data_IF_598656729471
#
_entry.id   IF_598656729471
#
_cell.length_a   1.000
_cell.length_b   1.000
_cell.length_c   1.000
_cell.angle_alpha   90.00
_cell.angle_beta   90.00
_cell.angle_gamma   90.00
#
_symmetry.space_group_name_H-M   'P 1'
#
loop_
_entity.id
_entity.type
_entity.pdbx_description
1 polymer ?
#
# COMPACT_ATOMS: atom_id res chain seq x y z
N UNK A 1 -1.73 5.58 -12.57
CA UNK A 1 -1.63 6.15 -11.19
C UNK A 1 -2.45 4.75 -10.50
N UNK A 2 -2.34 5.07 -9.04
CA UNK A 2 -3.15 3.19 -8.44
C UNK A 2 -4.24 4.11 -8.43
N UNK A 3 -4.97 3.24 -8.26
CA UNK A 3 -6.35 2.65 -8.27
C UNK A 3 -6.84 3.09 -6.53
N UNK A 4 -7.57 3.82 -6.26
CA UNK A 4 -7.78 3.76 -4.62
C UNK A 4 -8.60 2.78 -4.28
N UNK A 5 -8.24 1.98 -3.09
CA UNK A 5 -9.28 1.40 -2.20
C UNK A 5 -9.12 1.46 -0.99
N UNK A 6 -9.99 1.11 0.00
CA UNK A 6 -10.42 1.47 0.94
C UNK A 6 -9.88 -0.06 1.78
N UNK A 7 -8.83 0.21 3.22
CA UNK A 7 -7.88 -1.27 3.77
C UNK A 7 -9.44 -2.23 3.76
N UNK A 8 -10.53 -2.24 4.34
CA UNK A 8 -11.97 -3.12 4.20
C UNK A 8 -11.90 -3.88 2.81
N UNK A 9 -12.06 -3.03 1.72
CA UNK A 9 -12.27 -3.11 0.65
C UNK A 9 -10.78 -4.49 -0.05
N UNK A 10 -9.96 -3.74 0.30
CA UNK A 10 -8.71 -4.44 0.06
C UNK A 10 -8.50 -5.84 0.66
N UNK A 11 -8.79 -5.82 1.93
CA UNK A 11 -8.81 -7.51 3.07
C UNK A 11 -9.48 -8.13 2.05
N UNK A 12 -10.62 -8.04 1.77
CA UNK A 12 -12.06 -8.78 1.43
C UNK A 12 -11.26 -9.72 -0.14
N UNK A 13 -10.81 -8.40 -1.08
CA UNK A 13 -10.31 -9.11 -2.19
C UNK A 13 -9.37 -9.81 -2.09
N UNK A 14 -8.20 -9.52 -1.02
CA UNK A 14 -7.08 -10.76 -0.72
C UNK A 14 -7.63 -11.60 -0.88
N UNK A 15 -8.61 -11.98 0.65
CA UNK A 15 -8.78 -13.31 1.03
C UNK A 15 -9.52 -13.89 -0.09
N UNK A 16 -9.88 -13.86 -0.34
CA UNK A 16 -11.13 -13.91 -1.88
C UNK A 16 -10.46 -14.92 -2.73
N UNK A 17 -8.92 -14.05 -2.99
CA UNK A 17 -8.42 -14.56 -3.95
C UNK A 17 -7.29 -15.74 -3.30
N UNK A 18 -7.07 -15.50 -2.00
CA UNK A 18 -6.05 -16.85 -1.26
C UNK A 18 -7.03 -16.93 -0.06
N UNK A 19 -7.49 -18.18 -0.33
CA UNK A 19 -8.29 -18.70 0.71
C UNK A 19 -7.25 -19.17 1.75
N UNK A 20 -6.26 -19.55 1.83
CA UNK A 20 -5.17 -19.62 2.54
C UNK A 20 -5.11 -18.72 3.65
N UNK A 21 -4.86 -17.18 3.33
CA UNK A 21 -4.63 -16.08 3.72
C UNK A 21 -5.51 -16.13 5.12
N UNK A 22 -4.82 -15.72 6.41
CA UNK A 22 -6.16 -15.17 7.65
C UNK A 22 -6.51 -13.90 7.57
N UNK A 23 -7.81 -13.41 7.24
CA UNK A 23 -8.17 -11.99 7.21
C UNK A 23 -7.64 -11.04 8.07
N UNK A 24 -7.28 -11.29 9.90
CA UNK A 24 -6.75 -10.84 10.61
C UNK A 24 -5.38 -10.58 10.78
N UNK A 25 -4.74 -11.31 10.11
CA UNK A 25 -3.20 -11.29 9.85
C UNK A 25 -3.04 -10.59 8.30
N UNK A 26 -3.80 -10.65 7.25
CA UNK A 26 -3.75 -9.44 6.69
C UNK A 26 -4.36 -8.63 6.65
N UNK A 27 -5.05 -7.94 7.79
CA UNK A 27 -5.24 -6.32 8.40
C UNK A 27 -4.54 -6.02 9.25
N UNK A 28 -3.64 -6.96 10.05
CA UNK A 28 -2.91 -6.34 10.73
C UNK A 28 -1.01 -5.34 9.98
N UNK A 29 -1.47 -6.48 9.21
CA UNK A 29 0.12 -5.99 7.99
C UNK A 29 -0.14 -5.03 6.94
N UNK A 30 -1.34 -4.94 6.78
CA UNK A 30 -1.99 -3.48 6.14
C UNK A 30 -1.85 -2.43 6.76
N UNK A 31 -2.16 -2.93 7.96
CA UNK A 31 -2.17 -1.22 8.99
C UNK A 31 -0.98 -0.77 9.27
N UNK A 32 -0.29 -1.65 9.83
CA UNK A 32 0.99 -1.47 10.17
C UNK A 32 1.91 -0.48 8.98
N UNK A 33 1.59 -0.95 7.88
CA UNK A 33 2.49 -0.78 6.86
C UNK A 33 2.20 0.89 6.11
N UNK A 34 0.43 0.45 6.50
CA UNK A 34 -0.09 2.05 6.03
C UNK A 34 0.28 3.11 7.31
N UNK A 35 -0.03 2.80 9.02
CA UNK A 35 1.07 3.91 10.07
C UNK A 35 2.34 3.99 9.66
N UNK A 36 2.81 3.07 9.14
CA UNK A 36 4.50 3.54 8.80
C UNK A 36 4.71 4.32 7.08
N UNK A 37 3.61 4.59 6.57
CA UNK A 37 3.67 5.09 5.52
C UNK A 37 3.38 6.75 5.85
N UNK A 38 2.31 6.86 6.72
CA UNK A 38 1.16 8.09 7.11
C UNK A 38 2.33 8.53 7.96
N UNK A 39 3.41 7.80 8.65
CA UNK A 39 4.39 9.00 9.13
C UNK A 39 5.56 9.40 8.43
N UNK A 40 5.17 9.60 7.11
CA UNK A 40 6.20 10.03 6.20
C UNK A 40 7.10 9.54 5.75
N UNK A 41 7.44 8.11 6.25
CA UNK A 41 8.84 6.89 6.13
C UNK A 41 8.50 6.73 4.78
N UNK A 42 9.63 6.93 3.75
CA UNK A 42 10.08 6.13 2.72
C UNK A 42 10.61 5.17 2.20
N UNK A 43 10.78 4.79 0.92
CA UNK A 43 11.94 3.47 0.91
C UNK A 43 12.84 4.04 0.51
N UNK A 44 13.51 3.25 0.41
CA UNK A 44 15.13 3.46 0.58
C UNK A 44 15.95 4.14 -0.63
N UNK A 45 14.89 4.21 -1.95
CA UNK A 45 14.97 5.14 -2.74
C UNK A 45 14.52 6.00 -2.82
N UNK A 46 13.88 6.72 -1.56
CA UNK A 46 13.05 8.22 -1.68
C UNK A 46 11.80 8.19 -1.79
N UNK A 47 10.93 7.03 -2.81
CA UNK A 47 9.80 7.51 -3.28
C UNK A 47 8.70 6.91 -1.85
N UNK A 48 7.66 7.63 -1.94
CA UNK A 48 6.58 6.46 -1.17
C UNK A 48 6.43 5.00 -0.93
N UNK A 49 6.23 4.98 -0.35
CA UNK A 49 6.15 3.23 0.56
C UNK A 49 4.65 2.60 -0.29
N UNK A 50 4.67 1.99 -1.06
CA UNK A 50 3.39 1.20 -1.85
C UNK A 50 2.72 0.08 -0.68
N UNK A 51 1.87 0.57 -0.32
CA UNK A 51 0.86 0.31 1.40
C UNK A 51 0.67 -1.13 0.77
N UNK A 52 0.01 -1.08 -0.45
CA UNK A 52 -0.49 -2.72 -0.51
C UNK A 52 0.37 -4.08 -0.88
N UNK A 53 1.36 -3.40 -1.70
CA UNK A 53 2.60 -4.33 -2.04
C UNK A 53 3.88 -4.15 -0.73
N UNK A 54 3.92 -3.15 0.21
CA UNK A 54 5.21 -3.07 0.89
C UNK A 54 4.26 -4.18 2.41
N UNK A 55 3.04 -4.68 2.61
CA UNK A 55 2.51 -5.37 3.63
C UNK A 55 3.54 -6.12 3.34
N UNK A 56 3.74 -6.76 2.10
CA UNK A 56 4.30 -8.32 1.78
C UNK A 56 5.68 -8.46 1.62
N UNK A 57 6.23 -7.58 0.70
CA UNK A 57 7.39 -7.35 0.67
C UNK A 57 8.49 -6.74 1.24
N UNK A 58 7.69 -6.10 2.43
CA UNK A 58 8.72 -4.69 3.53
C UNK A 58 8.06 -3.58 2.79
N UNK A 59 7.91 -2.68 3.61
CA UNK A 59 8.57 -1.06 3.28
C UNK A 59 9.11 -0.37 2.46
N UNK A 60 9.19 -0.96 1.17
CA UNK A 60 9.05 -0.20 -0.07
C UNK A 60 8.18 0.39 -0.88
N UNK A 61 8.84 0.47 -2.09
CA UNK A 61 7.47 1.65 -2.67
C UNK A 61 7.51 0.62 -3.86
N UNK A 62 6.77 0.93 -5.05
CA UNK A 62 5.97 0.00 -5.89
C UNK A 62 7.36 -0.51 -7.36
N UNK A 63 8.45 0.96 -7.35
CA UNK A 63 8.92 0.38 -8.33
C UNK A 63 10.34 -0.50 -7.56
N UNK A 64 10.44 -0.66 -6.64
CA UNK A 64 11.76 -1.15 -6.16
C UNK A 64 10.62 -2.82 -5.84
N UNK A 65 9.43 -2.91 -5.98
CA UNK A 65 9.33 -4.60 -5.75
C UNK A 65 9.03 -5.15 -7.06
N UNK A 66 8.32 -3.97 -8.27
CA UNK A 66 7.99 -4.64 -9.01
C UNK A 66 9.05 -4.42 -10.35
N UNK A 67 9.76 -3.40 -10.37
CA UNK A 67 10.93 -2.80 -10.95
C UNK A 67 9.90 -2.19 -12.20
N UNK A 68 8.74 -1.95 -12.34
CA UNK A 68 7.20 -0.72 -12.76
C UNK A 68 7.70 0.18 -12.93
N UNK A 69 7.64 1.06 -13.69
CA UNK A 69 7.36 2.58 -13.41
C UNK A 69 5.99 3.43 -12.99
N UNK A 70 5.08 2.59 -13.73
CA UNK A 70 3.72 3.25 -14.05
C UNK A 70 2.52 2.15 -13.06
N UNK A 71 2.00 2.78 -12.30
CA UNK A 71 1.18 1.58 -11.43
C UNK A 71 -0.31 1.59 -11.97
N UNK A 72 -0.05 1.11 -12.88
CA UNK A 72 -2.01 1.45 -13.66
C UNK A 72 -2.29 0.22 -13.13
N UNK A 73 -3.52 0.07 -13.08
CA UNK A 73 -4.86 -0.80 -12.38
C UNK A 73 -4.15 -1.54 -11.37
N UNK A 74 -3.20 -0.68 -10.70
CA UNK A 74 -2.62 -1.83 -9.12
C UNK A 74 -3.72 -1.20 -8.37
N UNK A 75 -3.74 -1.44 -7.10
CA UNK A 75 -4.59 -0.78 -5.70
C UNK A 75 -3.20 -0.07 -5.08
N UNK A 76 -3.71 0.99 -4.29
CA UNK A 76 -3.05 1.69 -3.00
C UNK A 76 -4.44 2.60 -2.08
N UNK A 77 -4.03 2.10 -0.90
CA UNK A 77 -4.37 2.84 0.10
C UNK A 77 -5.42 3.98 -0.02
N UNK A 78 -6.76 4.32 -0.15
CA UNK A 78 -6.98 5.99 -0.26
C UNK A 78 -6.86 6.65 0.76
N UNK A 79 -6.56 6.23 2.15
CA UNK A 79 -6.23 7.27 3.11
C UNK A 79 -4.39 7.35 2.63
N UNK A 80 -3.58 6.44 2.09
CA UNK A 80 -2.30 6.84 1.99
C UNK A 80 -2.16 8.38 0.57
N UNK A 81 -2.83 7.52 -0.12
CA UNK A 81 -3.31 8.40 -1.52
C UNK A 81 -4.00 10.03 -0.64
N UNK A 82 -4.86 10.15 -0.43
CA UNK A 82 -4.73 11.33 0.15
C UNK A 82 -3.96 12.42 1.13
N UNK A 83 -2.96 11.37 1.89
CA UNK A 83 -1.84 11.76 2.52
C UNK A 83 -0.98 12.62 1.94
N UNK A 84 -0.46 11.79 0.49
CA UNK A 84 0.44 12.24 -0.21
C UNK A 84 -0.13 13.42 -1.13
N UNK A 85 -0.94 13.25 -1.41
CA UNK A 85 -1.87 14.71 -1.91
C UNK A 85 -1.84 15.41 -0.92
N UNK A 86 -1.75 15.72 -0.12
CA UNK A 86 -1.88 16.68 1.01
C UNK A 86 -0.51 17.11 1.46
N UNK A 87 0.36 16.24 1.01
CA UNK A 87 1.85 16.46 1.20
C UNK A 87 2.26 17.45 0.02
N UNK A 88 1.79 17.14 -1.12
CA UNK A 88 2.12 17.69 -2.72
C UNK A 88 1.62 19.38 -2.35
N UNK A 89 0.57 19.84 -1.91
CA UNK A 89 0.26 20.86 -1.75
C UNK A 89 0.42 22.33 -0.85
N UNK A 90 1.66 21.61 0.08
CA UNK A 90 2.83 22.34 0.84
C UNK A 90 4.11 22.61 0.09
#
# INVERSE_FOLDING_TARGET
>A
MFEPISVRAYIYLYVANNPSEKKQEVEERIRETLSVALSGKKCSCGNPIWVVGGADAGHYCFTCITGETIPKDDYEIDEHLNYLKAQSNT
#
